data_IF_369152174367
#
_entry.id   IF_369152174367
#
_cell.length_a   1.000
_cell.length_b   1.000
_cell.length_c   1.000
_cell.angle_alpha   90.00
_cell.angle_beta   90.00
_cell.angle_gamma   90.00
#
_symmetry.space_group_name_H-M   'P 1'
#
loop_
_entity.id
_entity.type
_entity.pdbx_description
1 polymer ?
#
# COMPACT_ATOMS: atom_id res chain seq x y z
N UNK A 1 9.78 -14.72 -2.14
CA UNK A 1 9.21 -13.36 -1.36
C UNK A 1 8.44 -13.23 -1.21
N UNK A 2 7.60 -12.93 -2.42
CA UNK A 2 6.06 -11.90 -2.41
C UNK A 2 5.40 -13.22 -1.81
N UNK A 3 5.73 -14.51 -2.28
CA UNK A 3 4.01 -15.34 -2.43
C UNK A 3 4.04 -16.01 -0.49
N UNK A 4 5.27 -15.57 0.08
CA UNK A 4 5.18 -16.19 1.30
C UNK A 4 4.50 -15.16 2.64
N UNK A 5 4.06 -14.25 1.77
CA UNK A 5 3.47 -13.31 3.07
C UNK A 5 2.09 -13.15 2.48
N UNK A 6 1.27 -14.03 1.32
CA UNK A 6 -0.17 -13.99 1.13
C UNK A 6 -0.24 -12.94 0.44
N UNK A 7 0.29 -11.78 0.13
CA UNK A 7 0.18 -10.54 -0.57
C UNK A 7 0.21 -11.27 -2.31
N UNK A 8 -1.47 -11.01 -2.51
CA UNK A 8 -2.47 -10.99 -3.88
C UNK A 8 -0.93 -11.05 -4.86
N UNK A 9 -0.82 -11.37 -6.04
CA UNK A 9 -0.08 -11.13 -7.35
C UNK A 9 -0.18 -9.94 -7.73
N UNK A 10 -1.67 -9.86 -7.65
CA UNK A 10 -2.60 -8.63 -8.15
C UNK A 10 -2.23 -7.24 -7.66
N UNK A 11 -1.58 -7.21 -6.48
CA UNK A 11 -1.06 -6.20 -5.92
C UNK A 11 0.31 -6.33 -5.63
N UNK A 12 1.06 -6.72 -6.14
CA UNK A 12 2.75 -6.83 -6.62
C UNK A 12 2.91 -5.50 -7.16
N UNK A 13 3.59 -4.92 -6.19
CA UNK A 13 4.69 -2.72 -6.72
C UNK A 13 5.99 -3.61 -6.73
N UNK A 14 6.63 -2.50 -7.47
CA UNK A 14 8.08 -2.94 -7.78
C UNK A 14 8.44 -3.02 -6.37
N UNK A 15 8.49 -2.35 -4.97
CA UNK A 15 8.94 -2.25 -3.97
C UNK A 15 7.70 -3.22 -2.85
N UNK A 16 8.38 -3.95 -2.07
CA UNK A 16 8.05 -4.23 -0.80
C UNK A 16 9.27 -4.20 0.09
N UNK A 17 8.19 -3.77 1.53
CA UNK A 17 9.01 -3.38 2.90
C UNK A 17 8.33 -4.03 3.76
N UNK A 18 8.85 -4.47 4.72
CA UNK A 18 8.97 -4.83 6.05
C UNK A 18 8.67 -3.43 7.29
N UNK A 19 8.09 -3.08 7.60
CA UNK A 19 8.32 -2.00 8.99
C UNK A 19 7.21 -2.66 10.22
N UNK A 20 7.57 -3.19 11.58
CA UNK A 20 7.10 -3.11 12.46
C UNK A 20 6.25 -4.36 12.49
N UNK A 21 6.08 -5.37 11.56
CA UNK A 21 5.38 -6.91 11.25
C UNK A 21 4.76 -6.48 10.05
N UNK A 22 4.67 -5.48 9.66
CA UNK A 22 3.49 -5.52 8.49
C UNK A 22 4.08 -4.96 7.70
N UNK A 23 3.62 -5.46 6.01
CA UNK A 23 4.16 -5.70 4.55
C UNK A 23 3.91 -3.87 4.47
N UNK A 24 4.39 -3.35 3.96
CA UNK A 24 4.14 -2.01 2.86
C UNK A 24 4.65 -2.33 1.66
N UNK A 25 3.89 -2.56 0.55
CA UNK A 25 3.89 -2.53 -0.75
C UNK A 25 3.56 -0.79 -1.46
N UNK A 26 4.72 -0.51 -2.17
CA UNK A 26 4.57 0.65 -3.38
C UNK A 26 4.77 1.79 -1.79
N UNK A 27 4.50 3.37 -2.32
CA UNK A 27 4.50 4.76 -2.24
C UNK A 27 4.17 4.92 -0.73
N UNK A 28 3.41 3.96 -0.27
CA UNK A 28 2.58 4.39 1.24
C UNK A 28 3.08 5.90 1.68
N UNK A 29 2.08 6.16 2.24
CA UNK A 29 2.64 7.78 3.06
C UNK A 29 2.84 7.32 4.26
N UNK A 30 4.52 7.80 4.79
CA UNK A 30 4.96 7.90 5.86
C UNK A 30 3.91 8.32 7.29
N UNK A 31 3.18 8.84 7.22
CA UNK A 31 2.11 8.48 8.08
C UNK A 31 0.83 7.98 8.19
N UNK A 32 0.65 7.68 7.35
CA UNK A 32 -0.04 6.08 7.48
C UNK A 32 0.49 5.14 8.16
N UNK A 33 1.39 4.75 8.00
CA UNK A 33 2.12 3.48 8.24
C UNK A 33 2.66 4.41 9.98
N UNK A 34 2.68 5.49 10.42
CA UNK A 34 2.76 5.32 11.30
C UNK A 34 1.67 5.48 12.51
N UNK A 35 0.65 5.80 11.75
CA UNK A 35 -0.58 5.45 12.31
C UNK A 35 -1.04 4.07 13.06
N UNK A 36 -0.60 3.16 11.61
CA UNK A 36 -0.94 1.85 11.73
C UNK A 36 0.09 1.44 12.52
N UNK A 37 1.59 1.50 12.84
CA UNK A 37 2.50 1.08 13.99
C UNK A 37 1.53 1.73 15.33
N UNK A 38 0.74 2.70 15.34
CA UNK A 38 0.63 3.12 16.50
C UNK A 38 -0.89 2.57 16.80
N UNK A 39 -1.69 2.30 15.66
CA UNK A 39 -2.81 1.59 16.20
C UNK A 39 -2.90 0.35 15.94
N UNK A 40 -2.28 -0.03 15.91
CA UNK A 40 -1.84 -1.53 15.08
C UNK A 40 -2.69 -2.45 14.92
N UNK A 41 -3.65 -2.20 14.44
CA UNK A 41 -4.69 -2.67 13.08
C UNK A 41 -4.58 -4.12 13.05
N UNK A 42 -5.56 -4.61 13.07
CA UNK A 42 -5.61 -6.36 12.64
C UNK A 42 -5.29 -6.81 10.97
N UNK A 43 -3.94 -6.06 10.50
CA UNK A 43 -3.98 -6.22 9.23
C UNK A 43 -2.51 -7.24 8.85
N UNK A 44 -2.19 -7.92 7.31
CA UNK A 44 -0.83 -8.09 7.33
C UNK A 44 0.11 -6.86 6.91
N UNK A 45 -0.57 -5.69 6.10
CA UNK A 45 0.01 -4.87 5.56
C UNK A 45 -0.94 -3.75 4.84
N UNK A 46 -0.12 -2.94 4.00
CA UNK A 46 -0.69 -1.80 3.09
C UNK A 46 0.02 -1.97 1.95
N UNK A 47 -0.75 -1.75 0.85
CA UNK A 47 -0.80 -1.30 -0.59
C UNK A 47 -0.81 -0.41 -0.91
N UNK A 48 0.07 0.55 -2.15
CA UNK A 48 -0.48 2.04 -2.67
C UNK A 48 -0.21 1.04 -4.55
N UNK A 49 -1.62 0.41 -4.69
CA UNK A 49 -1.36 -0.23 -6.23
C UNK A 49 -1.25 1.36 -6.89
N UNK A 50 -0.41 0.94 -7.82
CA UNK A 50 -0.32 2.04 -8.79
C UNK A 50 0.30 3.18 -8.86
N UNK A 51 1.51 3.42 -9.49
CA UNK A 51 1.95 4.61 -10.20
C UNK A 51 1.23 5.46 -10.81
N UNK A 52 0.07 6.49 -9.85
CA UNK A 52 -0.07 8.08 -9.81
C UNK A 52 0.31 8.47 -11.50
N UNK A 53 -0.80 8.45 -12.61
CA UNK A 53 -0.16 9.25 -13.73
C UNK A 53 -0.03 10.87 -13.53
N UNK A 54 1.62 11.07 -13.80
CA UNK A 54 1.92 12.24 -13.55
C UNK A 54 3.32 12.44 -13.00
N UNK A 55 3.57 11.52 -13.89
CA UNK A 55 5.60 11.29 -13.58
C UNK A 55 6.10 12.70 -14.55
N UNK A 56 7.21 13.39 -14.27
CA UNK A 56 7.45 14.93 -15.06
C UNK A 56 7.84 14.58 -16.41
N UNK A 57 7.23 14.81 -17.47
CA UNK A 57 7.78 14.58 -18.80
C UNK A 57 6.53 14.15 -19.56
N UNK A 58 5.29 14.24 -18.74
CA UNK A 58 3.99 13.29 -19.79
C UNK A 58 2.78 14.66 -19.08
N UNK A 59 2.55 15.40 -19.71
CA UNK A 59 1.47 16.34 -19.84
C UNK A 59 -0.11 15.47 -19.34
N UNK A 60 -0.78 15.92 -18.19
CA UNK A 60 -2.00 15.38 -17.90
C UNK A 60 -2.00 15.99 -16.05
N UNK A 61 -3.37 16.49 -15.48
CA UNK A 61 -3.49 17.05 -14.55
C UNK A 61 -3.59 15.89 -13.53
N UNK A 62 -2.64 15.84 -12.82
CA UNK A 62 -2.74 14.66 -11.49
C UNK A 62 -4.58 14.77 -11.16
N UNK A 63 -5.02 13.79 -10.88
CA UNK A 63 -6.56 13.74 -10.71
C UNK A 63 -6.75 12.61 -10.13
N UNK A 64 -6.23 11.51 -9.50
CA UNK A 64 -6.68 10.23 -8.92
C UNK A 64 -5.84 10.29 -7.81
N UNK A 65 -7.28 10.51 -6.71
CA UNK A 65 -6.81 10.47 -5.31
C UNK A 65 -5.88 8.82 -4.95
N UNK A 66 -4.86 9.21 -4.10
CA UNK A 66 -4.16 7.98 -3.53
C UNK A 66 -4.81 6.89 -2.67
N UNK A 67 -5.29 5.83 -2.95
CA UNK A 67 -6.29 5.05 -2.41
C UNK A 67 -4.95 4.40 -1.56
N UNK A 68 -4.75 4.34 -0.15
CA UNK A 68 -4.22 3.08 0.34
C UNK A 68 -5.00 1.82 0.83
N UNK A 69 -4.06 0.76 0.44
CA UNK A 69 -5.27 -0.43 0.79
C UNK A 69 -4.45 -0.90 1.70
N UNK A 70 -5.60 -1.58 3.07
CA UNK A 70 -4.96 -2.93 3.53
C UNK A 70 -5.40 -3.97 3.23
N UNK A 71 -4.08 -4.96 3.70
CA UNK A 71 -4.81 -6.13 3.49
C UNK A 71 -4.75 -6.95 5.11
N UNK A 72 -5.34 -8.47 4.88
CA UNK A 72 -5.54 -8.94 6.42
C UNK A 72 -4.83 -10.07 5.97
N UNK A 73 -5.00 -11.24 6.84
CA UNK A 73 -4.27 -12.64 6.84
C UNK A 73 -5.01 -13.55 5.91
N UNK A 74 -6.70 -12.83 5.80
CA UNK A 74 -6.93 -13.77 4.81
C UNK A 74 -6.65 -13.63 3.30
N UNK A 75 -6.13 -11.95 3.40
CA UNK A 75 -5.68 -12.07 1.64
C UNK A 75 -6.90 -10.73 1.49
N UNK A 76 -8.01 -10.49 2.18
CA UNK A 76 -8.79 -9.53 1.96
C UNK A 76 -8.05 -7.95 2.09
N UNK A 77 -8.81 -7.38 1.32
CA UNK A 77 -8.34 -5.53 0.66
C UNK A 77 -9.10 -5.19 0.87
N UNK A 78 -8.97 -3.82 1.38
CA UNK A 78 -9.96 -2.47 1.64
C UNK A 78 -9.02 -1.34 1.99
N UNK A 79 -9.83 -0.25 1.27
CA UNK A 79 -9.49 0.99 1.38
C UNK A 79 -9.06 1.58 2.52
N UNK A 80 -7.79 1.78 3.43
CA UNK A 80 -7.46 2.24 4.51
C UNK A 80 -7.43 3.38 4.64
N UNK A 81 -7.24 4.67 3.68
CA UNK A 81 -6.83 5.73 3.66
C UNK A 81 -7.24 6.14 2.21
N UNK A 82 -7.70 7.25 1.67
CA UNK A 82 -7.91 8.10 0.31
C UNK A 82 -7.17 9.29 0.65
N UNK A 83 -6.09 9.87 0.05
CA UNK A 83 -5.57 10.91 -0.10
C UNK A 83 -5.70 11.52 -1.50
#
# INVERSE_FOLDING_TARGET
MKETYGIPKELGSCHTAEVGGYIVEGHVPGDIIAEVLREKPDIVGLALPGMPAGAPGMGGSKRDPIEVLAINEEGRVWVYARR
#
